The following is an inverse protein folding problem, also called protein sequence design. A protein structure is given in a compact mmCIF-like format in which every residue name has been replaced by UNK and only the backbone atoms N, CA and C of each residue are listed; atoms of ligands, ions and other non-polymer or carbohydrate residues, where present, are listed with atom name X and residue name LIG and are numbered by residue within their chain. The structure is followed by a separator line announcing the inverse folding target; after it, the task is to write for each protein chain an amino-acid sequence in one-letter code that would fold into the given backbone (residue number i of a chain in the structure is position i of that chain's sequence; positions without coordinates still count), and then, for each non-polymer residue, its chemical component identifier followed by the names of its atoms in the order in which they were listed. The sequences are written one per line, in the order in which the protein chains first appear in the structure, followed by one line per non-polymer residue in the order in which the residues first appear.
data_IF_200388736273
#
_entry.id   IF_200388736273
#
_cell.length_a   1.000
_cell.length_b   1.000
_cell.length_c   1.000
_cell.angle_alpha   90.00
_cell.angle_beta   90.00
_cell.angle_gamma   90.00
#
_symmetry.space_group_name_H-M   'P 1'
#
loop_
_entity.id
_entity.type
_entity.pdbx_description
1 polymer ?
#
# COMPACT_ATOMS: atom_id res chain seq x y z
N UNK A 1 74.89 -5.82 7.84
CA UNK A 1 75.05 -6.18 6.09
C UNK A 1 73.56 -7.41 6.37
N UNK A 2 72.96 -7.44 4.98
CA UNK A 2 71.71 -8.28 5.05
C UNK A 2 71.94 -10.12 5.32
N UNK A 3 70.60 -10.12 6.00
CA UNK A 3 70.42 -11.82 5.82
C UNK A 3 68.65 -11.59 6.42
N UNK A 4 68.01 -11.72 5.53
CA UNK A 4 67.10 -12.90 4.77
C UNK A 4 66.41 -13.51 5.93
N UNK A 5 64.58 -13.50 4.81
CA UNK A 5 63.82 -14.36 5.03
C UNK A 5 62.81 -14.32 6.19
N UNK A 6 61.34 -13.74 5.81
CA UNK A 6 60.23 -14.50 6.81
C UNK A 6 58.94 -14.71 5.58
N UNK A 7 58.28 -15.85 5.74
CA UNK A 7 57.51 -16.79 4.94
C UNK A 7 56.45 -16.10 4.04
N UNK A 8 55.55 -16.78 3.20
CA UNK A 8 54.44 -16.75 2.93
C UNK A 8 54.12 -16.66 4.02
N UNK A 9 52.15 -16.67 3.94
CA UNK A 9 50.89 -17.63 4.78
C UNK A 9 49.38 -16.61 3.65
N UNK A 10 49.57 -17.95 2.85
CA UNK A 10 48.15 -17.53 2.07
C UNK A 10 47.60 -17.96 2.93
N UNK A 11 46.32 -16.73 3.31
CA UNK A 11 45.24 -16.84 4.37
C UNK A 11 43.88 -17.30 3.28
N UNK A 12 43.59 -18.72 3.52
CA UNK A 12 42.51 -19.04 3.03
C UNK A 12 41.34 -20.00 4.57
N UNK A 13 40.79 -18.97 5.18
CA UNK A 13 40.01 -19.73 6.39
C UNK A 13 39.12 -19.50 5.88
N UNK A 14 37.86 -20.55 6.40
CA UNK A 14 36.50 -20.32 6.09
C UNK A 14 36.05 -19.81 7.08
N UNK A 15 34.62 -19.25 6.79
CA UNK A 15 34.11 -18.77 7.98
C UNK A 15 32.45 -18.72 7.51
N UNK A 16 32.01 -19.48 6.98
CA UNK A 16 30.71 -19.88 7.99
C UNK A 16 29.80 -18.69 8.71
N UNK A 17 28.53 -18.87 7.95
CA UNK A 17 27.30 -18.44 8.29
C UNK A 17 27.08 -16.96 7.99
N UNK A 18 26.24 -17.05 6.74
CA UNK A 18 24.68 -16.47 6.49
C UNK A 18 24.17 -16.98 5.60
N UNK A 19 23.71 -18.03 5.12
CA UNK A 19 22.74 -18.84 4.18
C UNK A 19 21.73 -17.45 4.78
N UNK A 20 20.96 -16.59 4.24
CA UNK A 20 20.38 -15.59 3.82
C UNK A 20 19.07 -16.38 3.56
N UNK A 21 18.46 -17.49 4.43
CA UNK A 21 17.38 -17.83 3.82
C UNK A 21 16.60 -16.52 3.16
N UNK A 22 16.70 -17.06 1.74
CA UNK A 22 15.29 -15.87 0.67
C UNK A 22 14.21 -16.81 1.56
N UNK A 23 13.68 -16.33 2.54
CA UNK A 23 12.07 -16.20 2.84
C UNK A 23 11.68 -16.13 1.24
N UNK A 24 10.96 -17.52 1.17
CA UNK A 24 10.21 -17.16 -0.41
C UNK A 24 9.30 -16.35 -0.25
N UNK A 25 9.49 -14.91 -0.53
CA UNK A 25 8.37 -14.16 -0.82
C UNK A 25 7.15 -14.97 -1.32
N UNK A 26 5.97 -14.98 -0.28
CA UNK A 26 5.06 -15.68 -0.08
C UNK A 26 3.98 -14.88 -1.63
N UNK A 27 3.63 -15.58 -2.34
CA UNK A 27 3.07 -14.57 -3.83
C UNK A 27 1.84 -14.23 -3.40
N UNK A 28 1.20 -14.26 -2.10
CA UNK A 28 -0.14 -13.46 -1.19
C UNK A 28 0.26 -12.82 -0.16
N UNK A 29 -0.78 -12.11 0.02
CA UNK A 29 -0.45 -10.79 0.90
C UNK A 29 -0.62 -11.70 2.62
N UNK A 30 -0.38 -11.02 3.43
CA UNK A 30 -0.71 -11.70 4.80
C UNK A 30 -2.21 -11.57 5.91
N UNK A 31 -2.53 -11.48 6.93
CA UNK A 31 -4.28 -11.44 6.86
C UNK A 31 -4.06 -9.87 7.49
N UNK A 32 -3.11 -9.45 7.74
CA UNK A 32 -2.58 -8.10 8.46
C UNK A 32 -2.86 -7.05 7.25
N UNK A 33 -2.01 -7.46 6.13
CA UNK A 33 -1.83 -6.50 5.04
C UNK A 33 -3.13 -6.33 4.38
N UNK A 34 -4.33 -7.93 4.08
CA UNK A 34 -5.26 -7.47 3.69
C UNK A 34 -6.48 -6.42 4.45
N UNK A 35 -6.18 -7.24 5.63
CA UNK A 35 -6.99 -5.66 6.31
C UNK A 35 -7.06 -4.70 6.54
N UNK A 36 -5.58 -4.54 6.50
CA UNK A 36 -4.96 -2.82 6.04
C UNK A 36 -5.60 -1.96 4.75
N UNK A 37 -5.28 -2.79 4.02
CA UNK A 37 -5.85 -2.69 2.27
C UNK A 37 -7.08 -2.62 2.40
N UNK A 38 -8.15 -3.55 2.74
CA UNK A 38 -9.36 -3.39 3.23
C UNK A 38 -9.63 -2.20 3.53
N UNK A 39 -9.32 -1.66 5.35
CA UNK A 39 -9.62 -0.85 5.87
C UNK A 39 -9.48 0.78 4.77
N UNK A 40 -8.24 0.37 3.85
CA UNK A 40 -8.29 1.75 2.62
C UNK A 40 -9.30 2.00 2.05
N UNK A 41 -9.72 0.98 1.93
CA UNK A 41 -10.90 0.28 0.48
C UNK A 41 -11.93 0.86 1.18
N UNK A 42 -12.50 0.64 2.30
CA UNK A 42 -13.59 1.33 2.92
C UNK A 42 -13.72 2.72 3.32
N UNK A 43 -12.56 3.31 3.10
CA UNK A 43 -12.43 4.70 3.55
C UNK A 43 -12.33 5.54 1.78
N UNK A 44 -11.37 4.92 1.35
CA UNK A 44 -11.88 5.46 -0.61
C UNK A 44 -13.50 5.48 -1.07
N UNK A 45 -13.79 4.03 -0.66
CA UNK A 45 -15.37 4.31 -0.85
C UNK A 45 -16.53 5.15 -0.77
N UNK A 46 -15.88 6.48 0.26
CA UNK A 46 -16.81 7.24 0.52
C UNK A 46 -15.79 8.57 0.94
N UNK A 47 -14.65 8.82 0.22
CA UNK A 47 -14.04 10.03 0.60
C UNK A 47 -12.96 10.02 -0.81
N UNK A 48 -12.97 11.43 -1.39
CA UNK A 48 -13.79 12.54 -0.67
C UNK A 48 -15.09 12.56 -0.75
N UNK A 49 -15.83 11.65 -2.08
CA UNK A 49 -17.18 11.39 -2.11
C UNK A 49 -17.34 9.71 -2.81
N UNK A 50 -18.16 9.75 -2.97
CA UNK A 50 -18.61 8.24 -2.89
C UNK A 50 -18.20 7.74 -4.23
N UNK A 51 -17.64 6.75 -4.36
CA UNK A 51 -17.33 6.55 -6.24
C UNK A 51 -18.64 6.48 -6.80
N UNK A 52 -19.18 6.38 -8.37
CA UNK A 52 -20.45 6.03 -8.55
C UNK A 52 -20.49 4.92 -9.12
N UNK A 53 -21.77 3.91 -9.57
CA UNK A 53 -22.22 2.89 -9.15
C UNK A 53 -21.58 1.36 -9.87
N UNK A 54 -20.95 2.27 -11.18
CA UNK A 54 -20.04 1.37 -12.46
C UNK A 54 -21.03 0.68 -12.94
N UNK A 55 -22.05 0.27 -12.85
CA UNK A 55 -23.23 -0.83 -13.29
C UNK A 55 -23.29 -1.93 -12.62
N UNK A 56 -22.56 -2.06 -11.04
CA UNK A 56 -22.19 -2.61 -9.99
C UNK A 56 -23.18 -2.11 -9.20
N UNK A 57 -24.01 -3.66 -8.39
CA UNK A 57 -24.88 -3.36 -7.45
C UNK A 57 -24.14 -2.86 -6.09
N UNK A 58 -24.97 -2.52 -5.30
CA UNK A 58 -24.85 -1.72 -3.91
C UNK A 58 -23.87 -0.37 -3.90
N UNK A 59 -23.88 0.21 -2.81
CA UNK A 59 -22.92 1.01 -2.53
C UNK A 59 -20.83 0.76 -2.87
N UNK A 60 -20.74 1.77 -3.15
CA UNK A 60 -19.34 1.62 -3.11
C UNK A 60 -18.59 0.97 -1.41
N UNK A 61 -19.04 1.53 -0.53
CA UNK A 61 -19.31 0.70 0.60
C UNK A 61 -19.39 -0.54 0.88
N UNK A 62 -20.47 -1.39 0.49
CA UNK A 62 -21.19 -2.76 0.34
C UNK A 62 -19.87 -3.63 -0.22
N UNK A 63 -19.16 -2.88 -1.88
CA UNK A 63 -18.64 -3.48 -2.53
C UNK A 63 -17.14 -3.73 -1.17
N UNK A 64 -16.58 -3.03 -0.81
CA UNK A 64 -15.33 -3.33 0.22
C UNK A 64 -15.28 -4.79 0.84
N UNK A 65 -14.96 -5.44 0.38
CA UNK A 65 -15.24 -6.99 0.84
C UNK A 65 -14.51 -7.42 1.09
N UNK A 66 -14.14 -8.58 1.95
CA UNK A 66 -12.85 -9.44 1.69
C UNK A 66 -12.55 -10.33 0.68
N UNK A 67 -13.75 -10.59 0.10
CA UNK A 67 -13.80 -11.56 -1.00
C UNK A 67 -13.22 -11.30 -2.21
N UNK A 68 -14.02 -9.88 -2.62
CA UNK A 68 -13.41 -8.87 -3.44
C UNK A 68 -12.16 -8.39 -3.74
N UNK A 69 -11.51 -8.24 -2.43
CA UNK A 69 -10.08 -8.04 -2.16
C UNK A 69 -9.26 -9.33 -2.58
N UNK A 70 -9.62 -10.22 -2.30
CA UNK A 70 -8.98 -11.42 -2.49
C UNK A 70 -8.99 -11.80 -4.22
N UNK A 71 -10.51 -11.60 -5.26
CA UNK A 71 -10.79 -11.61 -6.58
C UNK A 71 -9.80 -10.48 -7.21
N UNK A 72 -9.40 -9.25 -6.23
CA UNK A 72 -8.66 -8.05 -6.93
C UNK A 72 -6.83 -8.64 -6.75
N UNK A 73 -6.49 -9.42 -5.69
CA UNK A 73 -5.51 -9.55 -5.25
C UNK A 73 -4.80 -10.36 -6.17
N UNK A 74 -5.53 -11.86 -6.68
CA UNK A 74 -5.25 -12.94 -7.50
C UNK A 74 -5.09 -12.36 -9.12
N UNK A 75 -5.67 -11.05 -9.47
CA UNK A 75 -4.94 -10.49 -10.29
C UNK A 75 -4.17 -10.09 -10.44
N UNK A 76 -2.86 -9.71 -9.88
CA UNK A 76 -1.69 -8.74 -9.44
C UNK A 76 -0.32 -9.91 -10.09
N UNK A 77 0.75 -8.95 -10.26
CA UNK A 77 1.67 -9.87 -10.96
C UNK A 77 2.89 -9.85 -9.84
N UNK A 78 3.43 -10.56 -9.42
CA UNK A 78 4.65 -10.81 -8.56
C UNK A 78 5.00 -9.90 -7.98
N UNK A 79 5.78 -8.90 -9.13
CA UNK A 79 6.11 -7.80 -8.70
C UNK A 79 5.18 -7.07 -7.70
N UNK A 80 3.70 -6.95 -8.22
CA UNK A 80 3.10 -5.82 -7.85
C UNK A 80 2.73 -6.46 -6.57
N UNK A 81 2.56 -7.38 -6.13
CA UNK A 81 2.17 -8.21 -5.06
C UNK A 81 3.36 -7.61 -3.46
N UNK A 82 4.52 -7.73 -3.81
CA UNK A 82 5.72 -7.13 -3.50
C UNK A 82 5.31 -5.08 -3.16
N UNK A 83 5.07 -4.78 -3.71
CA UNK A 83 5.05 -3.73 -3.79
C UNK A 83 3.54 -2.59 -2.91
N UNK A 84 2.30 -3.64 -3.07
CA UNK A 84 1.16 -3.70 -2.02
C UNK A 84 1.68 -3.99 -0.69
N UNK A 85 2.65 -4.87 -0.69
CA UNK A 85 3.16 -5.49 0.55
C UNK A 85 3.82 -4.60 0.87
N UNK A 86 4.68 -3.65 0.99
CA UNK A 86 5.66 -2.72 1.20
C UNK A 86 4.71 -1.54 1.59
N UNK A 87 3.71 -1.43 0.90
CA UNK A 87 2.48 -0.12 0.98
C UNK A 87 1.66 -0.23 2.11
N UNK A 88 1.58 -1.70 2.45
CA UNK A 88 0.28 -1.89 3.17
C UNK A 88 1.43 -1.84 5.02
N UNK A 89 2.65 -2.60 4.78
CA UNK A 89 3.60 -2.68 6.40
C UNK A 89 3.89 -1.33 6.13
N UNK A 90 3.61 -0.80 5.86
CA UNK A 90 4.04 1.20 6.05
C UNK A 90 2.96 1.65 6.28
N UNK A 91 1.84 1.61 6.03
CA UNK A 91 1.07 2.06 6.90
C UNK A 91 0.95 1.51 8.61
N UNK A 92 0.83 0.16 8.50
CA UNK A 92 0.57 -0.62 9.76
C UNK A 92 1.92 -0.16 10.50
N UNK A 93 2.95 -0.34 10.17
CA UNK A 93 4.02 0.61 10.80
C UNK A 93 3.74 2.24 11.42
N UNK A 94 3.26 2.52 10.17
CA UNK A 94 2.44 3.88 11.41
C UNK A 94 1.34 4.10 12.09
N UNK A 95 1.12 2.85 12.43
CA UNK A 95 0.20 2.31 13.73
C UNK A 95 -1.57 2.71 12.87
N UNK A 96 -1.55 2.18 11.56
CA UNK A 96 -3.21 3.04 11.11
C UNK A 96 -3.69 1.55 11.02
N UNK A 97 -3.41 0.37 11.43
CA UNK A 97 -4.56 -0.80 11.81
C UNK A 97 -5.42 -0.41 12.83
N UNK A 98 -7.13 -0.18 12.53
CA UNK A 98 -7.74 -0.22 13.58
C UNK A 98 -7.38 1.04 13.37
N UNK A 99 -7.05 1.95 12.42
CA UNK A 99 -7.32 3.25 13.11
C UNK A 99 -8.78 4.05 12.79
N UNK A 100 -9.37 4.69 12.96
CA UNK A 100 -10.69 6.07 12.83
C UNK A 100 -10.19 6.47 11.55
N UNK A 101 -11.36 6.79 10.39
CA UNK A 101 -11.20 7.11 9.28
C UNK A 101 -10.44 8.29 9.01
N UNK A 102 -10.15 9.15 9.91
CA UNK A 102 -9.50 10.71 9.84
C UNK A 102 -8.06 10.23 10.16
N UNK A 103 -8.05 9.65 10.99
CA UNK A 103 -6.36 9.29 11.45
C UNK A 103 -6.01 8.54 10.07
N UNK A 104 -6.47 7.67 9.54
CA UNK A 104 -6.25 6.67 8.53
C UNK A 104 -5.82 7.80 7.43
N UNK A 105 -6.68 8.89 7.12
CA UNK A 105 -6.65 9.33 5.72
C UNK A 105 -5.17 10.41 6.06
N UNK A 106 -5.37 11.08 6.96
CA UNK A 106 -3.99 12.02 7.63
C UNK A 106 -2.81 11.06 7.95
N UNK A 107 -2.88 9.80 8.07
CA UNK A 107 -1.68 8.99 7.84
C UNK A 107 -1.45 8.75 6.07
N UNK A 108 -1.99 8.03 5.71
CA UNK A 108 -1.71 8.10 4.14
C UNK A 108 -1.46 9.13 3.47
N UNK A 109 -1.78 10.43 3.91
CA UNK A 109 -1.09 11.80 3.74
C UNK A 109 0.20 11.85 4.03
N UNK A 110 0.39 11.41 5.43
CA UNK A 110 1.69 11.48 6.06
C UNK A 110 2.95 10.62 4.93
N UNK A 111 2.66 9.09 4.77
CA UNK A 111 3.25 8.07 4.03
C UNK A 111 3.32 8.58 2.47
N UNK A 112 2.55 9.16 1.99
CA UNK A 112 2.57 9.50 0.49
C UNK A 112 3.50 11.07 0.08
N UNK A 113 4.05 11.12 1.60
CA UNK A 113 4.99 12.18 1.34
C UNK A 113 6.62 11.78 0.98
N UNK A 114 7.02 10.57 1.71
CA UNK A 114 7.83 9.71 2.15
C UNK A 114 8.34 8.87 0.69
N UNK A 115 9.44 8.42 1.36
CA UNK A 115 9.96 7.28 0.02
C UNK A 115 9.20 6.32 -0.80
N UNK A 116 8.36 5.56 0.47
CA UNK A 116 7.39 4.80 0.23
C UNK A 116 6.37 5.07 -0.55
N UNK A 117 6.43 6.39 -1.38
CA UNK A 117 4.92 6.77 -2.10
C UNK A 117 4.83 5.75 -3.20
N UNK A 118 5.69 5.22 -3.49
CA UNK A 118 4.81 4.50 -5.24
C UNK A 118 4.43 2.93 -4.61
N UNK A 119 5.26 2.05 -3.23
CA UNK A 119 4.55 1.44 -2.46
C UNK A 119 2.86 1.73 -2.05
N UNK A 120 2.49 2.76 -1.68
CA UNK A 120 1.16 3.08 -1.36
C UNK A 120 0.61 3.24 -2.34
N UNK A 121 1.26 3.42 -3.80
CA UNK A 121 0.00 3.82 -4.95
C UNK A 121 -0.30 2.34 -5.11
N UNK A 122 0.10 1.47 -4.81
CA UNK A 122 0.25 0.04 -5.45
C UNK A 122 -0.84 -0.46 -4.35
N UNK A 123 -0.50 -0.17 -3.37
CA UNK A 123 -1.47 -0.72 -2.37
C UNK A 123 -2.87 -0.13 -2.35
N UNK A 124 -3.29 1.51 -2.48
CA UNK A 124 -4.22 1.98 -3.32
C UNK A 124 -5.15 1.96 -3.91
N UNK A 125 -4.00 1.73 -4.71
CA UNK A 125 -4.89 0.54 -6.60
C UNK A 125 -5.44 -0.97 -6.12
N UNK A 126 -5.02 -1.53 -5.47
CA UNK A 126 -5.38 -3.19 -4.52
C UNK A 126 -7.09 -2.55 -4.26
N UNK A 127 -6.37 -1.15 -3.01
CA UNK A 127 -8.07 -1.35 -2.71
C UNK A 127 -9.42 -0.76 -3.57
N UNK A 128 -8.74 0.48 -4.68
CA UNK A 128 -9.89 0.98 -5.39
C UNK A 128 -10.16 0.09 -6.06
N UNK A 129 -9.40 -1.20 -6.96
CA UNK A 129 -10.17 -2.64 -7.51
C UNK A 129 -10.72 -3.58 -6.97
N UNK A 130 -10.31 -3.27 -5.39
CA UNK A 130 -11.48 -4.53 -4.69
C UNK A 130 -12.78 -3.61 -4.56
N UNK A 131 -12.92 -2.41 -4.46
CA UNK A 131 -14.57 -1.15 -4.69
C UNK A 131 -14.64 -1.67 -6.15
N UNK A 132 -14.47 -1.16 -6.92
CA UNK A 132 -14.63 -1.06 -8.75
C UNK A 132 -13.89 -2.38 -9.17
N UNK A 133 -14.42 -3.12 -9.81
CA UNK A 133 -14.36 -4.43 -10.37
C UNK A 133 -13.85 -4.48 -11.91
N UNK A 134 -13.80 -3.34 -12.33
CA UNK A 134 -13.12 -3.65 -13.74
C UNK A 134 -12.19 -2.75 -13.64
N UNK A 135 -11.83 -2.34 -12.74
CA UNK A 135 -10.32 -1.70 -12.84
C UNK A 135 -8.98 -2.33 -12.15
N UNK A 136 -8.13 -2.66 -12.93
CA UNK A 136 -7.14 -3.16 -13.25
C UNK A 136 -6.07 -2.82 -11.97
N UNK A 137 -5.74 -4.12 -11.08
CA UNK A 137 -5.01 -3.59 -10.09
C UNK A 137 -3.42 -3.08 -9.91
N UNK A 138 -3.03 -3.95 -11.23
CA UNK A 138 -1.54 -3.63 -11.56
C UNK A 138 -1.56 -2.25 -12.68
N UNK A 139 -2.42 -1.21 -12.85
CA UNK A 139 -2.71 0.44 -13.27
C UNK A 139 -2.71 1.49 -11.82
N UNK A 140 -1.84 2.54 -11.87
CA UNK A 140 -2.00 3.02 -10.88
C UNK A 140 -2.89 4.34 -11.00
N UNK A 141 -3.45 4.35 -12.19
CA UNK A 141 -3.82 6.35 -12.45
C UNK A 141 -4.50 6.78 -11.58
N UNK A 142 -5.54 5.78 -11.14
CA UNK A 142 -6.91 5.91 -9.98
C UNK A 142 -5.98 6.54 -8.54
N UNK A 143 -5.35 5.52 -7.98
CA UNK A 143 -4.61 5.75 -7.02
C UNK A 143 -3.57 6.77 -6.80
N UNK A 144 -3.11 7.52 -7.86
CA UNK A 144 -2.47 8.34 -7.85
C UNK A 144 -2.46 9.76 -7.63
N UNK A 145 -4.18 10.15 -8.26
CA UNK A 145 -4.54 11.28 -7.60
C UNK A 145 -5.12 11.14 -6.42
N UNK A 146 -6.07 9.89 -5.70
CA UNK A 146 -6.06 10.49 -4.48
C UNK A 146 -4.74 10.35 -3.59
N UNK A 147 -4.10 9.68 -3.54
CA UNK A 147 -2.44 9.91 -2.97
C UNK A 147 -2.10 11.02 -2.97
N UNK A 148 -2.21 11.73 -4.17
CA UNK A 148 -1.46 12.80 -4.19
C UNK A 148 -2.36 14.28 -4.06
N UNK A 149 -3.81 13.95 -3.70
CA UNK A 149 -4.70 14.85 -2.99
C UNK A 149 -4.63 14.83 -1.26
N UNK A 150 -4.40 13.47 -0.50
CA UNK A 150 -3.79 13.42 0.08
C UNK A 150 -2.45 14.21 1.10
N UNK A 151 -1.67 14.03 0.40
CA UNK A 151 -0.34 14.07 0.51
C UNK A 151 -0.30 15.71 0.23
N UNK A 152 -1.08 16.50 -0.26
CA UNK A 152 -1.27 17.70 -0.41
C UNK A 152 -1.81 18.51 0.74
N UNK A 153 -2.89 17.42 1.06
CA UNK A 153 -3.69 18.15 2.16
C UNK A 153 -2.77 18.36 3.23
N UNK A 154 -1.87 16.83 3.82
CA UNK A 154 -1.13 16.72 4.82
C UNK A 154 0.65 17.83 4.70
N UNK A 155 1.08 18.37 3.71
CA UNK A 155 1.65 18.92 3.17
C UNK A 155 1.15 20.47 3.91
N UNK A 156 -0.15 20.31 3.86
CA UNK A 156 -0.46 22.12 4.02
C UNK A 156 -1.32 21.67 5.82
N UNK A 157 -0.46 21.02 6.28
CA UNK A 157 -1.46 20.87 7.37
C UNK A 157 -3.01 20.77 7.64
N UNK A 158 -3.44 20.50 6.51
CA UNK A 158 -5.20 20.40 6.62
C UNK A 158 -5.48 19.48 6.74
N UNK A 159 -6.87 18.55 7.46
CA UNK A 159 -7.09 17.55 7.74
C UNK A 159 -8.26 17.03 6.26
N UNK A 160 -8.16 15.77 5.98
CA UNK A 160 -9.33 15.30 4.90
C UNK A 160 -10.33 15.13 5.83
N UNK A 161 -11.08 15.72 4.98
CA UNK A 161 -12.81 16.14 5.40
C UNK A 161 -13.80 15.69 3.99
N UNK A 162 -14.75 14.92 4.10
CA UNK A 162 -15.89 14.33 2.94
C UNK A 162 -16.29 15.55 2.51
N UNK A 163 -16.20 15.93 1.24
CA UNK A 163 -16.85 16.71 0.77
C UNK A 163 -18.23 16.70 1.02
N UNK A 164 -19.17 17.23 1.66
CA UNK A 164 -20.90 17.34 1.36
C UNK A 164 -21.14 17.41 -0.20
N UNK A 165 -22.19 16.75 -0.48
CA UNK A 165 -22.45 17.10 -2.45
C UNK A 165 -23.00 18.21 -2.14
N UNK A 166 -22.52 19.11 -3.40
CA UNK A 166 -23.06 20.69 -3.61
C UNK A 166 -24.75 20.45 -4.31
N UNK A 167 -25.51 19.46 -3.75
CA UNK A 167 -27.11 19.24 -3.89
C UNK A 167 -27.96 20.55 -2.92
N UNK A 168 -27.33 22.49 -3.74
CA UNK A 168 -28.64 23.22 -3.24
C UNK A 168 -28.13 24.39 -3.97
N UNK A 169 -28.55 24.02 -5.48
CA UNK A 169 -28.66 25.36 -6.27
C UNK A 169 -30.43 25.06 -6.84
N UNK A 170 -31.46 25.52 -5.76
CA UNK A 170 -32.64 26.09 -6.31
C UNK A 170 -32.63 27.24 -7.33
#
# INVERSE_FOLDING_TARGET
MSRRRVFYATGAALAGGMVVTGGALSDRLSDAEREMILQVARAGAVYPVEPPGFGEKGSALSRATMARLMEAEARLSPSRITLVRRGAQSLIAEGLRGAGQASLLAGVGKVANGPEREALVAAVQLAVATVIRHLAPDRSVPAEGWVGGLALLHRRQEQPRRLRHLTERD
#
